data_IF_373665229169
#
_entry.id   IF_373665229169
#
_cell.length_a   1.000
_cell.length_b   1.000
_cell.length_c   1.000
_cell.angle_alpha   90.00
_cell.angle_beta   90.00
_cell.angle_gamma   90.00
#
_symmetry.space_group_name_H-M   'P 1'
#
loop_
_entity.id
_entity.type
_entity.pdbx_description
1 polymer ?
#
# COMPACT_ATOMS: atom_id res chain seq x y z
N UNK A 1 -5.71 -9.81 9.23
CA UNK A 1 -6.47 -10.60 9.19
C UNK A 1 -6.65 -12.00 9.93
N UNK A 2 -5.45 -12.60 10.08
CA UNK A 2 -4.93 -13.64 11.49
C UNK A 2 -4.96 -13.38 12.80
N UNK A 3 -4.52 -12.29 13.25
CA UNK A 3 -5.30 -11.78 14.74
C UNK A 3 -7.04 -11.83 14.63
N UNK A 4 -7.86 -11.14 13.86
CA UNK A 4 -9.38 -11.45 13.93
C UNK A 4 -9.83 -13.01 13.66
N UNK A 5 -9.18 -13.68 12.68
CA UNK A 5 -9.41 -14.94 12.89
C UNK A 5 -9.61 -15.36 13.87
N UNK A 6 -8.17 -15.64 14.74
CA UNK A 6 -7.60 -16.52 15.50
C UNK A 6 -8.69 -15.80 17.05
N UNK A 7 -9.05 -14.74 17.17
CA UNK A 7 -9.60 -13.98 18.47
C UNK A 7 -11.43 -14.40 18.04
N UNK A 8 -11.85 -14.47 16.71
CA UNK A 8 -13.16 -14.80 16.63
C UNK A 8 -13.61 -16.39 16.66
N UNK A 9 -12.74 -17.28 16.51
CA UNK A 9 -12.46 -18.32 16.59
C UNK A 9 -12.78 -19.09 18.02
N UNK A 10 -11.95 -18.52 18.82
CA UNK A 10 -12.09 -18.25 20.12
C UNK A 10 -12.99 -17.82 21.19
N UNK A 11 -14.42 -17.10 20.19
CA UNK A 11 -15.70 -16.77 20.98
C UNK A 11 -15.08 -15.31 21.08
N UNK A 12 -13.74 -14.68 21.05
CA UNK A 12 -14.00 -12.86 21.20
C UNK A 12 -15.09 -12.24 20.56
N UNK A 13 -15.67 -11.03 20.44
CA UNK A 13 -15.97 -10.18 19.87
C UNK A 13 -15.02 -9.33 18.91
N UNK A 14 -15.31 -9.35 17.59
CA UNK A 14 -13.81 -8.54 16.97
C UNK A 14 -14.67 -7.82 16.23
N UNK A 15 -14.33 -6.71 16.35
CA UNK A 15 -14.27 -5.49 15.15
C UNK A 15 -12.85 -5.36 14.44
N UNK A 16 -12.99 -5.69 12.93
CA UNK A 16 -12.16 -5.94 11.94
C UNK A 16 -12.28 -4.50 10.85
N UNK A 17 -11.49 -3.60 11.24
CA UNK A 17 -11.25 -2.41 9.62
C UNK A 17 -11.07 -2.36 9.24
N UNK A 18 -10.80 -1.52 8.14
CA UNK A 18 -10.07 -1.48 7.02
C UNK A 18 -11.01 -0.63 6.14
N UNK A 19 -9.34 0.35 5.42
CA UNK A 19 -9.91 1.54 5.04
C UNK A 19 -9.98 0.63 3.23
N UNK A 20 -9.71 -0.30 3.06
CA UNK A 20 -9.93 -0.17 1.85
C UNK A 20 -11.26 -0.90 1.45
N UNK A 21 -11.89 -0.72 0.22
CA UNK A 21 -12.78 -1.95 0.10
C UNK A 21 -13.16 -3.28 0.60
N UNK A 22 -11.77 -3.87 0.25
CA UNK A 22 -11.44 -5.32 0.17
C UNK A 22 -10.17 -5.20 1.20
N UNK A 23 -10.64 -6.29 1.87
CA UNK A 23 -9.65 -6.46 3.01
C UNK A 23 -8.65 -7.31 3.16
N UNK A 24 -7.41 -7.11 3.38
CA UNK A 24 -6.31 -7.76 2.49
C UNK A 24 -4.98 -7.35 2.74
N UNK A 25 -4.95 -5.88 2.85
CA UNK A 25 -3.57 -4.90 2.40
C UNK A 25 -3.26 -5.25 1.57
N UNK A 26 -1.99 -5.39 1.13
CA UNK A 26 -0.92 -5.49 0.10
C UNK A 26 -0.79 -6.71 -0.20
N UNK A 27 -1.58 -8.07 0.32
CA UNK A 27 -2.18 -9.31 -0.64
C UNK A 27 -2.99 -9.37 -1.74
N UNK A 28 -3.54 -8.34 -1.83
CA UNK A 28 -4.91 -7.54 -2.88
C UNK A 28 -3.57 -7.41 -4.23
N UNK A 29 -2.37 -6.93 -3.76
CA UNK A 29 -1.43 -6.70 -4.47
C UNK A 29 -0.38 -7.33 -5.04
N UNK A 30 -0.05 -7.98 -4.24
CA UNK A 30 1.28 -9.00 -3.96
C UNK A 30 1.18 -9.92 -5.30
N UNK A 31 2.42 -10.51 -5.90
CA UNK A 31 2.09 -12.07 -6.56
C UNK A 31 2.09 -13.33 -5.85
N UNK A 32 2.55 -12.94 -4.34
CA UNK A 32 3.08 -13.98 -3.56
C UNK A 32 1.94 -15.09 -2.84
N UNK A 33 2.43 -16.17 -3.23
CA UNK A 33 1.59 -17.40 -3.21
C UNK A 33 1.79 -17.60 -1.02
N UNK A 34 0.41 -17.67 -0.69
CA UNK A 34 0.35 -17.73 0.72
C UNK A 34 -0.57 -19.41 0.97
N UNK A 35 -0.30 -20.48 1.58
CA UNK A 35 -0.15 -21.98 1.60
C UNK A 35 -0.78 -22.42 0.31
N UNK A 36 -0.07 -22.53 -0.67
CA UNK A 36 -0.01 -22.64 -1.96
C UNK A 36 -1.17 -22.15 -3.00
N UNK A 37 -1.64 -20.85 -2.85
CA UNK A 37 -2.92 -20.07 -3.46
C UNK A 37 -2.45 -18.92 -3.62
N UNK A 38 -3.00 -17.98 -4.61
CA UNK A 38 -2.87 -16.01 -4.52
C UNK A 38 -2.56 -15.88 -3.12
N UNK A 39 -2.07 -14.76 -2.68
CA UNK A 39 -1.90 -13.85 -1.45
C UNK A 39 -3.65 -13.22 -1.49
N UNK A 40 -4.70 -12.99 -2.53
CA UNK A 40 -5.94 -12.40 -2.93
C UNK A 40 -7.15 -13.64 -2.90
N UNK A 41 -6.48 -14.82 -2.80
CA UNK A 41 -7.73 -15.55 -2.78
C UNK A 41 -7.27 -15.95 -1.38
N UNK A 42 -6.26 -16.09 -0.61
CA UNK A 42 -6.06 -17.11 0.85
C UNK A 42 -6.74 -15.72 1.38
N UNK A 43 -6.66 -14.26 1.22
CA UNK A 43 -7.10 -12.99 2.10
C UNK A 43 -8.60 -12.87 1.80
N UNK A 44 -9.31 -13.59 1.05
CA UNK A 44 -10.42 -13.80 0.24
C UNK A 44 -11.21 -15.04 1.11
N UNK A 45 -11.14 -16.02 1.04
CA UNK A 45 -11.12 -16.69 2.07
C UNK A 45 -10.86 -16.81 3.59
N UNK A 46 -10.14 -16.36 4.09
CA UNK A 46 -9.83 -15.71 5.17
C UNK A 46 -11.09 -14.88 5.64
N UNK A 47 -11.45 -13.26 4.90
CA UNK A 47 -12.85 -12.83 4.93
C UNK A 47 -13.84 -13.67 5.33
N UNK A 48 -14.34 -14.39 3.96
CA UNK A 48 -15.74 -15.59 3.96
C UNK A 48 -15.51 -16.14 5.12
N UNK A 49 -14.64 -16.70 5.99
CA UNK A 49 -14.74 -17.39 7.69
C UNK A 49 -14.94 -15.92 8.36
N UNK A 50 -14.38 -15.02 8.58
CA UNK A 50 -14.68 -14.33 9.68
C UNK A 50 -16.07 -13.08 9.67
N UNK A 51 -16.79 -13.06 7.87
CA UNK A 51 -18.28 -12.91 8.18
C UNK A 51 -18.75 -13.94 8.26
N UNK A 52 -18.47 -15.55 8.75
CA UNK A 52 -19.57 -16.24 9.16
C UNK A 52 -19.55 -16.66 10.52
N UNK A 53 -19.32 -15.83 11.00
CA UNK A 53 -18.47 -15.48 12.41
C UNK A 53 -19.67 -14.49 13.53
N UNK A 54 -20.51 -15.14 14.16
CA UNK A 54 -21.46 -14.12 14.39
C UNK A 54 -21.05 -13.32 15.52
N UNK A 55 -19.67 -13.30 16.20
CA UNK A 55 -18.97 -12.54 16.98
C UNK A 55 -17.66 -11.37 16.38
N UNK A 56 -17.90 -11.63 14.78
CA UNK A 56 -17.27 -10.59 14.20
C UNK A 56 -18.02 -9.59 13.46
N UNK A 57 -16.94 -8.77 13.48
CA UNK A 57 -18.31 -7.01 12.35
C UNK A 57 -17.05 -6.92 11.68
N UNK A 58 -16.68 -6.88 10.08
CA UNK A 58 -16.05 -6.29 8.90
C UNK A 58 -16.94 -5.38 9.20
N UNK A 59 -15.43 -4.38 8.87
CA UNK A 59 -15.89 -2.64 8.55
C UNK A 59 -14.76 -2.24 7.43
N UNK A 60 -15.11 -2.89 6.26
CA UNK A 60 -14.78 -1.94 4.86
C UNK A 60 -15.15 -0.76 4.57
N UNK A 61 -13.87 0.09 4.29
CA UNK A 61 -13.97 1.48 3.84
C UNK A 61 -13.85 2.67 4.88
N UNK A 62 -13.67 2.22 6.11
CA UNK A 62 -13.64 1.97 7.17
C UNK A 62 -11.91 2.79 8.16
N UNK A 63 -11.62 3.54 8.31
CA UNK A 63 -10.41 4.59 8.28
C UNK A 63 -10.03 4.35 10.32
N UNK A 64 -9.14 4.10 10.79
CA UNK A 64 -9.45 4.71 12.40
C UNK A 64 -8.44 5.68 12.44
N UNK A 65 -9.28 6.64 13.12
CA UNK A 65 -8.46 8.13 12.96
C UNK A 65 -8.34 8.58 14.26
N UNK A 66 -8.79 8.00 15.22
CA UNK A 66 -8.24 8.40 16.54
C UNK A 66 -8.25 6.69 17.42
N UNK A 67 -7.18 7.57 18.61
CA UNK A 67 -7.36 6.17 19.50
C UNK A 67 -7.08 7.56 21.18
N UNK A 68 -7.84 7.02 21.94
CA UNK A 68 -8.17 8.31 23.50
C UNK A 68 -7.95 7.08 24.40
N UNK A 69 -7.83 7.98 25.52
CA UNK A 69 -8.31 6.85 26.96
C UNK A 69 -9.03 6.07 26.88
N UNK A 70 -9.05 4.86 27.89
CA UNK A 70 -9.85 4.07 28.06
C UNK A 70 -10.31 3.00 27.40
N UNK A 71 -9.66 2.83 26.15
CA UNK A 71 -9.61 1.73 24.79
C UNK A 71 -10.67 2.02 24.19
N UNK A 72 -10.83 3.79 23.81
CA UNK A 72 -12.14 4.26 23.06
C UNK A 72 -11.04 4.67 21.35
N UNK A 73 -11.85 4.36 20.27
CA UNK A 73 -11.54 4.24 19.49
C UNK A 73 -12.10 5.28 18.27
N UNK A 74 -12.24 5.89 17.74
CA UNK A 74 -12.60 6.86 16.60
C UNK A 74 -13.04 6.42 15.24
N UNK A 75 -13.67 6.02 14.49
CA UNK A 75 -13.43 5.21 12.90
C UNK A 75 -14.17 5.92 12.16
N UNK A 76 -13.69 6.54 11.13
CA UNK A 76 -14.66 6.94 9.70
C UNK A 76 -14.96 5.88 8.69
N UNK A 77 -16.13 5.58 8.72
CA UNK A 77 -16.85 5.06 7.82
C UNK A 77 -17.45 5.54 6.60
N UNK A 78 -16.90 5.34 4.89
CA UNK A 78 -17.03 5.80 3.97
C UNK A 78 -18.46 5.08 3.86
N UNK A 79 -19.76 5.44 4.01
CA UNK A 79 -20.85 4.23 3.47
C UNK A 79 -21.25 3.95 1.91
N UNK A 80 -21.41 6.00 1.10
CA UNK A 80 -21.66 5.42 0.25
C UNK A 80 -21.40 7.11 -0.09
N UNK A 81 -20.05 7.41 0.48
CA UNK A 81 -19.00 8.19 -0.27
C UNK A 81 -18.23 8.70 -1.36
N UNK A 82 -18.13 6.85 -1.71
CA UNK A 82 -17.72 6.69 -2.74
C UNK A 82 -18.08 6.36 -4.10
N UNK A 83 -19.96 6.78 -3.97
CA UNK A 83 -20.66 6.45 -4.82
C UNK A 83 -21.03 7.98 -6.18
N UNK A 84 -20.68 7.99 -7.01
CA UNK A 84 -21.38 9.33 -7.98
C UNK A 84 -22.15 10.16 -7.56
N UNK A 85 -23.73 9.42 -7.42
CA UNK A 85 -24.73 9.48 -6.89
C UNK A 85 -25.09 8.67 -5.52
N UNK A 86 -24.73 9.45 -4.83
CA UNK A 86 -25.36 8.38 -3.21
C UNK A 86 -26.82 8.43 -3.05
N UNK A 87 -27.16 6.95 -2.28
CA UNK A 87 -28.71 6.94 -2.04
C UNK A 87 -29.52 8.26 -1.51
N UNK A 88 -30.36 8.68 -1.62
CA UNK A 88 -31.20 9.62 -0.74
C UNK A 88 -31.62 8.97 0.50
N UNK A 89 -31.20 9.73 1.85
CA UNK A 89 -31.79 9.65 3.13
C UNK A 89 -30.49 8.58 3.55
N UNK A 90 -29.18 8.34 2.63
CA UNK A 90 -28.35 7.28 3.25
C UNK A 90 -26.84 8.27 3.72
N UNK A 91 -27.00 8.04 4.91
CA UNK A 91 -25.59 9.25 5.63
C UNK A 91 -24.43 8.58 4.56
N UNK A 92 -23.53 9.71 3.95
CA UNK A 92 -22.58 9.60 3.39
C UNK A 92 -20.91 8.87 3.71
N UNK A 93 -21.51 9.36 5.14
CA UNK A 93 -19.89 8.78 6.38
C UNK A 93 -20.61 8.63 7.43
N UNK A 94 -20.39 7.81 8.18
CA UNK A 94 -20.56 8.08 9.91
C UNK A 94 -19.34 7.59 10.61
N UNK A 95 -19.15 8.50 11.06
CA UNK A 95 -18.19 8.52 12.80
C UNK A 95 -18.68 7.63 13.66
N UNK A 96 -17.82 6.29 13.93
CA UNK A 96 -17.58 5.74 14.54
C UNK A 96 -17.12 5.63 16.37
N UNK A 97 -17.84 5.42 17.50
CA UNK A 97 -17.14 5.33 18.50
C UNK A 97 -17.09 3.99 19.30
N UNK A 98 -15.77 3.53 19.00
CA UNK A 98 -15.72 2.16 18.95
C UNK A 98 -15.07 1.81 20.49
N UNK A 99 -15.72 1.38 21.85
CA UNK A 99 -15.26 0.56 22.51
C UNK A 99 -14.30 -0.44 22.84
N UNK A 100 -13.55 -0.46 23.13
CA UNK A 100 -12.43 -1.90 22.76
C UNK A 100 -11.72 -2.48 24.52
N UNK A 101 -11.18 -3.54 24.75
CA UNK A 101 -10.60 -3.82 26.06
C UNK A 101 -9.11 -3.87 25.52
N UNK A 102 -9.08 -4.21 23.94
CA UNK A 102 -7.66 -4.49 23.21
C UNK A 102 -7.74 -3.98 22.20
N UNK A 103 -6.62 -3.76 21.77
CA UNK A 103 -6.33 -3.14 19.85
C UNK A 103 -5.77 -4.18 19.24
N UNK A 104 -5.53 -4.58 17.99
CA UNK A 104 -4.14 -4.70 17.54
C UNK A 104 -4.02 -4.19 16.46
N UNK A 105 -2.93 -2.95 16.10
CA UNK A 105 -2.57 -2.39 15.01
C UNK A 105 -1.64 -3.01 14.10
N UNK A 106 -2.78 -3.16 12.77
CA UNK A 106 -2.03 -3.69 11.48
C UNK A 106 -2.49 -2.91 10.47
N UNK A 107 -1.68 -1.71 10.62
CA UNK A 107 -1.93 -0.30 9.55
C UNK A 107 -1.08 -0.69 9.15
N UNK A 108 -0.01 -1.86 8.44
CA UNK A 108 0.99 -1.74 7.50
C UNK A 108 1.96 -0.35 7.66
N UNK A 109 2.57 -0.57 6.78
CA UNK A 109 3.42 0.41 6.09
C UNK A 109 3.11 1.92 4.94
N UNK A 110 3.87 2.88 5.12
CA UNK A 110 3.95 3.89 3.86
C UNK A 110 5.34 3.89 3.42
N UNK A 111 5.06 3.41 1.98
CA UNK A 111 6.33 3.12 0.71
C UNK A 111 6.79 5.01 0.80
N UNK A 112 8.27 4.92 0.94
CA UNK A 112 9.16 6.48 1.06
C UNK A 112 9.79 6.44 -0.33
N UNK A 113 9.44 7.43 -1.08
CA UNK A 113 10.01 7.84 -2.04
C UNK A 113 12.22 8.39 -1.77
N UNK A 114 12.42 8.10 -3.31
CA UNK A 114 13.82 8.63 -3.20
C UNK A 114 14.07 9.88 -4.15
N UNK A 115 14.63 11.23 -3.17
CA UNK A 115 14.61 12.04 -3.99
C UNK A 115 15.23 12.29 -4.91
N UNK A 116 15.40 13.40 -5.92
CA UNK A 116 15.59 13.60 -6.76
C UNK A 116 15.32 14.62 -8.01
N UNK A 117 16.24 15.45 -8.64
CA UNK A 117 15.53 16.77 -9.59
C UNK A 117 14.20 16.37 -10.14
N UNK A 118 13.58 16.87 -10.16
CA UNK A 118 12.32 16.90 -11.07
C UNK A 118 11.37 15.96 -10.71
N UNK A 119 11.61 15.28 -9.42
CA UNK A 119 9.98 14.20 -8.95
C UNK A 119 9.09 14.35 -8.70
N UNK A 120 8.74 14.85 -9.06
CA UNK A 120 7.51 15.51 -8.86
C UNK A 120 6.52 15.38 -10.67
N UNK A 121 7.31 14.61 -11.55
CA UNK A 121 6.67 14.62 -12.78
C UNK A 121 5.32 13.78 -13.16
N UNK A 122 4.30 13.82 -13.63
CA UNK A 122 3.39 12.62 -14.14
C UNK A 122 4.02 11.30 -14.66
N UNK A 123 3.88 10.61 -14.22
CA UNK A 123 4.40 9.18 -14.71
C UNK A 123 5.44 8.61 -13.40
N UNK A 124 5.74 10.05 -12.53
CA UNK A 124 6.88 9.00 -11.33
C UNK A 124 5.57 8.58 -10.22
N UNK A 125 5.86 7.21 -9.62
CA UNK A 125 4.85 6.25 -8.85
C UNK A 125 6.02 5.80 -8.02
N UNK A 126 4.95 5.63 -7.07
CA UNK A 126 5.50 4.34 -5.65
C UNK A 126 5.69 3.27 -6.43
N UNK A 127 6.45 2.70 -6.43
CA UNK A 127 6.79 1.49 -6.70
C UNK A 127 5.36 -0.18 -6.39
N UNK A 128 5.06 0.50 -5.29
CA UNK A 128 4.20 -0.51 -4.48
C UNK A 128 2.80 0.01 -5.43
N UNK A 129 2.43 0.97 -5.52
CA UNK A 129 1.15 1.80 -6.90
C UNK A 129 1.34 1.03 -8.29
N UNK A 130 2.40 0.79 -8.69
CA UNK A 130 2.95 -0.13 -9.72
C UNK A 130 2.43 -0.97 -9.48
N UNK A 131 2.73 -1.60 -8.95
CA UNK A 131 2.00 -3.11 -8.38
C UNK A 131 0.73 -3.42 -8.72
N UNK A 132 0.27 -2.53 -7.66
CA UNK A 132 -1.17 -2.41 -7.31
C UNK A 132 -2.10 -2.44 -8.20
N UNK A 133 -1.29 -1.14 -9.61
CA UNK A 133 -2.17 -1.24 -11.01
C UNK A 133 -2.20 -2.20 -11.77
N UNK A 134 -0.99 -2.95 -11.48
CA UNK A 134 -0.47 -4.32 -12.65
C UNK A 134 -1.08 -5.67 -12.46
N UNK A 135 -1.06 -5.98 -10.91
CA UNK A 135 -1.78 -7.28 -10.14
C UNK A 135 -3.13 -7.20 -9.68
N UNK A 136 -3.38 -5.94 -9.06
CA UNK A 136 -4.58 -5.78 -8.93
C UNK A 136 -5.85 -5.17 -9.64
N UNK A 137 -5.72 -4.63 -10.64
CA UNK A 137 -6.19 -4.04 -11.49
C UNK A 137 -6.10 -4.26 -12.89
N UNK A 138 -5.02 -5.15 -13.27
CA UNK A 138 -4.77 -5.40 -15.11
C UNK A 138 -4.03 -4.04 -15.40
N UNK A 139 -3.87 -2.98 -14.95
CA UNK A 139 -3.83 -1.41 -15.66
C UNK A 139 -1.94 -1.82 -15.42
N UNK A 140 -1.48 -0.82 -16.61
CA UNK A 140 -0.15 -0.59 -16.41
C UNK A 140 0.11 1.11 -16.79
N UNK A 141 0.68 1.90 -15.94
CA UNK A 141 1.11 3.03 -15.34
C UNK A 141 1.91 4.12 -16.80
N UNK A 142 2.75 2.55 -17.37
CA UNK A 142 3.58 3.16 -18.70
C UNK A 142 3.23 2.25 -19.86
N UNK A 143 4.05 2.19 -21.02
CA UNK A 143 4.49 1.13 -21.60
C UNK A 143 5.64 0.63 -21.35
N UNK A 144 6.47 1.58 -21.48
CA UNK A 144 8.42 0.98 -20.77
C UNK A 144 8.53 1.83 -19.36
N UNK A 145 8.47 1.32 -18.10
CA UNK A 145 8.59 0.91 -16.97
C UNK A 145 10.11 1.26 -16.36
N UNK A 146 10.84 2.37 -16.26
CA UNK A 146 11.72 2.11 -15.03
C UNK A 146 11.64 2.02 -13.55
N UNK A 147 12.93 1.33 -12.92
CA UNK A 147 12.58 0.96 -11.23
C UNK A 147 13.78 1.83 -10.54
N UNK A 148 13.13 2.31 -9.74
CA UNK A 148 14.63 3.07 -8.88
C UNK A 148 14.19 2.86 -7.21
N UNK A 149 15.13 2.02 -7.07
CA UNK A 149 14.75 1.17 -5.81
C UNK A 149 16.15 1.05 -4.66
N UNK A 150 16.02 1.42 -3.63
CA UNK A 150 17.62 0.89 -2.63
C UNK A 150 16.65 -0.46 -1.80
N UNK A 151 15.73 -1.46 -1.92
CA UNK A 151 15.37 -2.15 -1.52
C UNK A 151 14.84 -3.88 -2.28
N UNK A 152 14.68 -4.60 -1.79
CA UNK A 152 14.21 -5.92 -2.83
C UNK A 152 12.39 -6.04 -3.09
N UNK A 153 11.67 -4.90 -2.71
CA UNK A 153 10.38 -4.64 -2.62
C UNK A 153 10.49 -3.78 -3.87
N UNK A 154 11.04 -3.13 -4.57
CA UNK A 154 11.72 -2.29 -5.72
C UNK A 154 11.79 -3.37 -6.55
N UNK A 155 12.42 -4.44 -6.51
CA UNK A 155 13.45 -5.30 -7.34
C UNK A 155 12.11 -6.45 -8.11
N UNK A 156 10.88 -6.76 -6.73
CA UNK A 156 10.02 -7.38 -6.65
C UNK A 156 9.14 -6.68 -8.03
N UNK A 157 8.94 -5.24 -7.59
CA UNK A 157 7.93 -4.81 -8.35
C UNK A 157 8.11 -4.60 -10.34
N UNK A 158 9.91 -5.14 -10.14
CA UNK A 158 10.36 -4.88 -11.82
C UNK A 158 9.67 -6.32 -12.27
N UNK A 159 9.92 -7.41 -11.48
CA UNK A 159 9.94 -9.22 -11.84
C UNK A 159 8.03 -9.01 -11.92
N UNK A 160 7.01 -8.75 -11.47
CA UNK A 160 5.74 -8.25 -11.60
C UNK A 160 5.46 -7.94 -12.95
N UNK A 161 6.05 -6.40 -13.06
CA UNK A 161 5.78 -5.88 -14.21
C UNK A 161 6.56 -6.92 -15.67
N UNK A 162 7.50 -7.73 -15.51
CA UNK A 162 7.86 -8.45 -16.60
C UNK A 162 7.20 -9.66 -16.69
N UNK A 163 6.50 -10.62 -15.84
CA UNK A 163 5.34 -11.46 -15.57
C UNK A 163 4.25 -11.02 -16.27
N UNK A 164 4.23 -9.66 -16.65
CA UNK A 164 2.78 -9.18 -16.85
C UNK A 164 3.34 -8.53 -17.96
N UNK A 165 4.37 -8.92 -18.70
CA UNK A 165 4.90 -8.41 -20.48
C UNK A 165 4.84 -7.26 -20.51
N UNK A 166 5.02 -6.18 -19.14
CA UNK A 166 5.41 -4.53 -19.47
C UNK A 166 7.00 -4.84 -19.88
N UNK A 167 6.93 -3.83 -20.38
CA UNK A 167 8.30 -3.24 -20.91
C UNK A 167 9.04 -2.97 -19.46
N UNK A 168 10.11 -3.48 -18.60
CA UNK A 168 11.25 -2.98 -18.21
C UNK A 168 12.19 -2.23 -18.25
N UNK A 169 12.09 -1.09 -18.53
CA UNK A 169 13.70 0.05 -19.34
C UNK A 169 14.71 -0.33 -18.69
N UNK A 170 14.88 0.12 -17.37
CA UNK A 170 15.81 -0.28 -16.20
C UNK A 170 15.27 -0.44 -14.87
N UNK A 171 16.20 -1.32 -14.29
CA UNK A 171 16.52 -1.32 -12.77
C UNK A 171 18.02 -0.21 -12.11
N UNK A 172 17.23 0.15 -11.68
CA UNK A 172 18.39 1.20 -10.89
C UNK A 172 18.20 1.00 -9.34
N UNK A 173 19.25 0.03 -9.00
CA UNK A 173 19.41 -0.09 -7.52
C UNK A 173 20.22 0.91 -6.82
N UNK A 174 20.31 2.01 -6.11
CA UNK A 174 20.97 2.81 -5.60
C UNK A 174 21.78 2.27 -4.47
N UNK A 175 21.98 0.52 -4.07
CA UNK A 175 22.65 -0.04 -2.94
C UNK A 175 24.35 -0.50 -4.31
N UNK A 176 23.83 -0.30 -5.65
CA UNK A 176 24.61 -0.33 -6.68
C UNK A 176 25.77 0.70 -6.75
N UNK A 177 25.21 1.71 -6.12
CA UNK A 177 25.87 3.16 -6.66
C UNK A 177 25.48 3.39 -8.25
N UNK A 178 24.40 3.19 -8.27
CA UNK A 178 23.19 4.07 -9.50
C UNK A 178 22.18 4.93 -8.61
N UNK A 179 22.52 6.19 -9.48
CA UNK A 179 21.39 7.10 -9.11
C UNK A 179 20.51 7.52 -10.19
N UNK A 180 19.07 7.80 -10.08
CA UNK A 180 18.66 9.08 -10.62
C UNK A 180 18.73 10.17 -10.54
N UNK A 181 19.30 11.01 -11.11
CA UNK A 181 19.51 12.27 -10.92
C UNK A 181 18.23 13.35 -11.33
N UNK A 182 17.72 13.07 -12.68
CA UNK A 182 17.29 14.30 -13.37
C UNK A 182 15.87 13.40 -13.95
N UNK A 183 14.30 13.87 -14.32
CA UNK A 183 13.72 13.25 -15.12
C UNK A 183 13.51 14.40 -16.30
N UNK A 184 13.21 13.83 -17.24
CA UNK A 184 12.05 14.91 -18.14
C UNK A 184 11.49 14.64 -19.04
N UNK A 185 10.56 15.66 -19.80
CA UNK A 185 9.01 15.20 -20.53
C UNK A 185 8.33 16.66 -20.07
N UNK A 186 7.35 17.20 -20.73
CA UNK A 186 7.04 18.41 -21.16
C UNK A 186 5.76 18.01 -19.89
N UNK A 187 4.45 16.85 -20.62
CA UNK A 187 3.37 16.49 -20.07
C UNK A 187 3.25 15.29 -19.70
N UNK A 188 4.06 14.10 -19.24
CA UNK A 188 4.42 13.68 -18.37
C UNK A 188 6.19 13.25 -18.55
N UNK A 189 6.27 12.18 -17.98
CA UNK A 189 8.00 11.62 -17.84
C UNK A 189 8.62 11.22 -19.59
N UNK A 190 9.54 11.46 -20.08
CA UNK A 190 9.69 10.81 -20.94
C UNK A 190 11.48 9.99 -21.15
N UNK A 191 11.88 10.39 -20.37
CA UNK A 191 13.61 9.99 -19.95
C UNK A 191 14.33 10.76 -18.72
N UNK A 192 14.85 9.48 -17.86
CA UNK A 192 15.69 9.93 -16.92
C UNK A 192 17.18 9.87 -16.95
N UNK A 193 17.35 10.79 -16.13
CA UNK A 193 18.91 10.66 -16.54
C UNK A 193 19.81 9.64 -14.71
N UNK A 194 20.62 8.94 -15.21
CA UNK A 194 21.12 8.21 -14.41
C UNK A 194 22.56 8.30 -14.01
N UNK A 195 22.72 8.75 -12.96
CA UNK A 195 24.87 8.23 -12.64
C UNK A 195 25.00 7.08 -12.43
N UNK A 196 25.47 6.53 -13.17
CA UNK A 196 26.41 4.46 -12.11
C UNK A 196 27.20 4.96 -11.46
N UNK A 197 28.01 4.27 -11.05
CA UNK A 197 29.00 4.00 -9.95
C UNK A 197 30.43 4.50 -10.10
N UNK A 198 30.55 4.56 -11.48
CA UNK A 198 31.70 5.15 -12.23
C UNK A 198 31.84 7.08 -12.55
N UNK A 199 31.01 7.35 -11.79
CA UNK A 199 30.41 8.90 -12.01
C UNK A 199 29.96 9.44 -13.44
N UNK A 200 29.56 8.13 -14.40
CA UNK A 200 29.13 8.74 -15.72
C UNK A 200 27.69 8.67 -15.62
N UNK A 201 27.11 9.64 -16.52
CA UNK A 201 25.76 9.59 -16.75
C UNK A 201 24.89 9.01 -17.87
N UNK A 202 23.79 8.78 -17.75
CA UNK A 202 23.14 7.71 -18.86
C UNK A 202 22.02 8.70 -18.69
N UNK A 203 21.09 8.53 -20.18
CA UNK A 203 19.53 8.88 -20.45
C UNK A 203 18.95 7.45 -20.68
N UNK A 204 18.01 6.97 -20.28
CA UNK A 204 17.08 5.88 -19.86
C UNK A 204 15.95 6.34 -20.89
N UNK A 205 15.32 6.31 -21.97
CA UNK A 205 13.84 6.35 -22.37
C UNK A 205 12.72 6.02 -21.38
N UNK A 206 12.06 6.25 -20.90
CA UNK A 206 10.56 5.21 -20.26
C UNK A 206 9.62 6.31 -20.12
N UNK A 207 8.17 6.10 -20.11
CA UNK A 207 7.37 6.87 -19.93
C UNK A 207 6.50 6.58 -18.11
N UNK A 208 7.01 5.81 -17.58
CA UNK A 208 6.84 5.32 -16.22
C UNK A 208 8.02 5.41 -15.33
N UNK A 209 8.36 6.04 -13.99
CA UNK A 209 9.20 5.66 -13.42
C UNK A 209 9.10 4.91 -11.96
N UNK A 210 8.81 3.47 -11.40
CA UNK A 210 8.30 3.16 -10.29
C UNK A 210 9.56 3.56 -9.25
N UNK A 211 9.43 3.80 -8.07
CA UNK A 211 10.22 4.57 -6.83
C UNK A 211 10.10 3.91 -5.39
N UNK A 212 11.16 3.17 -4.99
CA UNK A 212 11.07 2.85 -3.97
C UNK A 212 12.34 2.76 -3.11
N UNK A 213 11.87 3.71 -1.89
CA UNK A 213 12.79 4.24 -0.94
C UNK A 213 12.78 3.62 0.51
N UNK A 214 12.02 2.33 0.36
CA UNK A 214 11.82 1.57 1.50
C UNK A 214 10.47 1.61 2.32
N UNK A 215 10.01 1.39 3.25
CA UNK A 215 8.72 1.42 4.22
C UNK A 215 8.98 2.12 5.29
N UNK A 216 8.25 3.16 5.52
CA UNK A 216 7.77 3.39 7.10
C UNK A 216 7.05 3.01 7.83
N UNK A 217 6.66 2.04 8.79
CA UNK A 217 5.48 1.68 9.34
C UNK A 217 4.48 2.46 10.00
N UNK A 218 3.57 2.45 9.98
CA UNK A 218 2.22 3.30 10.32
C UNK A 218 1.87 3.15 11.70
N UNK A 219 2.65 3.97 12.70
CA UNK A 219 2.00 4.45 14.39
C UNK A 219 1.98 5.00 14.91
N UNK A 220 1.33 6.14 13.73
CA UNK A 220 1.03 7.24 14.14
C UNK A 220 -0.54 7.13 15.44
N UNK A 221 -1.03 6.33 15.54
CA UNK A 221 -2.14 6.09 16.42
C UNK A 221 -1.69 5.95 17.57
N UNK A 222 -1.01 5.06 18.05
CA UNK A 222 0.65 4.97 19.46
C UNK A 222 0.56 6.34 20.12
N UNK A 223 1.05 7.23 18.99
CA UNK A 223 1.60 8.51 19.42
C UNK A 223 0.03 9.42 19.97
N UNK A 224 -1.05 9.15 19.67
CA UNK A 224 -2.04 9.76 20.47
C UNK A 224 -2.29 9.41 21.77
N UNK A 225 -1.94 8.19 22.58
CA UNK A 225 -1.51 8.19 23.60
C UNK A 225 -0.27 8.21 24.36
N UNK A 226 0.05 9.25 24.12
CA UNK A 226 1.89 9.57 24.48
C UNK A 226 2.96 8.90 24.35
N UNK A 227 2.93 7.85 23.26
CA UNK A 227 4.18 6.72 22.78
C UNK A 227 4.44 7.51 21.98
N UNK A 228 6.04 7.12 21.86
CA UNK A 228 7.43 7.57 20.99
C UNK A 228 7.60 6.22 20.31
N UNK A 229 7.39 6.29 18.70
CA UNK A 229 8.07 5.26 17.96
C UNK A 229 9.75 5.54 18.47
N UNK A 230 10.82 4.58 18.70
CA UNK A 230 12.04 4.94 18.98
C UNK A 230 12.28 3.96 17.29
N UNK A 231 13.36 4.06 16.70
CA UNK A 231 13.93 3.66 15.77
C UNK A 231 14.51 2.67 16.02
N UNK A 232 14.83 1.36 15.86
CA UNK A 232 15.78 0.09 15.62
C UNK A 232 16.76 -0.16 14.48
N UNK A 233 17.82 0.16 14.69
CA UNK A 233 18.83 0.04 13.09
C UNK A 233 18.66 -1.69 13.16
#
# INVERSE_FOLDING_TARGET
LMAALTAGRAGARVILADEDFRMGGRLNAESLAVGGTTGSDWAAGVVAELASLPNVRLMTRTTIVGTYDHGIYSALERVCDHLPLPPAGKARQILWRIYSKRAILCAGATERPIAFENNDRPGIMMAGAVRAYVNRWAATPGQRVAVFTNNDDGLRTAADLQARGVAVAAIIDSRKGEMVENSRGRLGLREITVRGPNGQSRTIPCDALAVSGGWNPNVQLTCHLRNRPAWDD
#
